data_IF_707355675567
#
_entry.id   IF_707355675567
#
_cell.length_a   1.000
_cell.length_b   1.000
_cell.length_c   1.000
_cell.angle_alpha   90.00
_cell.angle_beta   90.00
_cell.angle_gamma   90.00
#
_symmetry.space_group_name_H-M   'P 1'
#
loop_
_entity.id
_entity.type
_entity.pdbx_description
1 polymer ?
#
# COMPACT_ATOMS: atom_id res chain seq x y z
N UNK A 1 -1.67 29.94 14.16
CA UNK A 1 -0.86 28.99 14.28
C UNK A 1 -1.83 27.88 14.43
N UNK A 2 -1.77 26.94 13.47
CA UNK A 2 -2.10 25.28 13.39
C UNK A 2 -1.95 25.07 14.59
N UNK A 3 -2.63 24.42 15.60
CA UNK A 3 -2.53 23.77 16.63
C UNK A 3 -1.28 22.53 16.92
N UNK A 4 -0.78 22.34 17.32
CA UNK A 4 0.01 21.34 17.30
C UNK A 4 -0.51 19.70 17.63
N UNK A 5 -0.38 18.62 17.15
CA UNK A 5 -1.55 17.55 17.11
C UNK A 5 -0.92 17.11 18.65
N UNK A 6 -1.94 16.85 19.20
CA UNK A 6 -1.84 16.34 20.77
C UNK A 6 -1.24 17.52 22.05
N UNK A 7 -2.19 17.82 23.03
CA UNK A 7 -1.48 18.86 23.62
C UNK A 7 -0.89 18.46 24.61
N UNK A 8 -0.43 17.08 24.75
CA UNK A 8 0.78 16.74 25.47
C UNK A 8 1.97 16.31 24.95
N UNK A 9 2.39 16.92 23.93
CA UNK A 9 3.22 16.73 22.90
C UNK A 9 4.04 15.00 22.88
N UNK A 10 3.12 14.16 23.01
CA UNK A 10 2.80 12.70 22.81
C UNK A 10 4.12 12.49 21.26
N UNK A 11 4.86 11.96 21.36
CA UNK A 11 5.20 11.13 20.12
C UNK A 11 4.56 10.53 19.74
N UNK A 12 3.03 10.33 18.52
CA UNK A 12 2.64 8.56 18.33
C UNK A 12 3.18 7.55 18.38
N UNK A 13 4.08 7.97 17.51
CA UNK A 13 5.49 6.39 17.37
C UNK A 13 5.80 6.15 18.86
N UNK A 14 5.57 6.79 20.22
CA UNK A 14 6.14 5.94 21.85
C UNK A 14 4.94 4.76 21.85
N UNK A 15 3.77 5.17 21.65
CA UNK A 15 2.96 3.63 22.25
C UNK A 15 3.12 2.46 20.70
N UNK A 16 4.23 2.55 20.06
CA UNK A 16 4.13 1.41 19.30
C UNK A 16 5.87 0.01 19.61
N UNK A 17 5.10 -0.62 20.31
CA UNK A 17 6.54 -1.78 20.33
C UNK A 17 7.46 -2.14 18.59
N UNK A 18 8.05 -1.13 18.38
CA UNK A 18 8.68 -1.58 17.28
C UNK A 18 9.43 -2.47 17.04
N UNK A 19 10.20 -3.05 18.07
CA UNK A 19 10.70 -4.37 17.58
C UNK A 19 9.86 -5.51 17.74
N UNK A 20 8.95 -5.51 18.75
CA UNK A 20 8.19 -6.59 18.51
C UNK A 20 7.30 -6.26 17.21
N UNK A 21 6.85 -5.59 16.67
CA UNK A 21 6.47 -5.15 15.04
C UNK A 21 7.41 -5.82 13.95
N UNK A 22 8.83 -5.45 13.72
CA UNK A 22 9.71 -6.58 13.10
C UNK A 22 10.00 -7.54 13.31
N UNK A 23 10.07 -8.37 14.68
CA UNK A 23 10.68 -9.86 14.96
C UNK A 23 8.46 -10.28 14.55
N UNK A 24 7.27 -9.95 15.07
CA UNK A 24 6.32 -10.14 14.30
C UNK A 24 6.19 -10.23 12.60
N UNK A 25 6.61 -9.18 12.00
CA UNK A 25 6.21 -9.82 10.95
C UNK A 25 7.72 -10.39 9.77
N UNK A 26 8.86 -10.51 10.41
CA UNK A 26 9.84 -11.31 9.67
C UNK A 26 9.39 -12.75 10.28
N UNK A 27 8.86 -13.09 11.37
CA UNK A 27 8.45 -14.51 11.79
C UNK A 27 6.68 -15.08 10.60
N UNK A 28 6.01 -14.03 10.44
CA UNK A 28 5.41 -14.81 9.43
C UNK A 28 5.34 -14.36 7.78
N UNK A 29 6.58 -13.59 7.74
CA UNK A 29 6.92 -14.11 6.28
C UNK A 29 7.62 -14.95 5.98
N UNK A 30 8.73 -15.50 7.18
CA UNK A 30 9.29 -16.73 7.38
C UNK A 30 8.66 -18.26 7.08
N UNK A 31 7.79 -18.39 8.13
CA UNK A 31 6.16 -18.83 8.31
C UNK A 31 5.48 -19.02 7.13
N UNK A 32 5.15 -18.19 6.05
CA UNK A 32 4.37 -18.09 4.93
C UNK A 32 5.61 -19.23 3.73
N UNK A 33 6.67 -18.33 3.60
CA UNK A 33 7.60 -19.17 3.05
C UNK A 33 7.69 -20.65 3.46
N UNK A 34 7.97 -21.12 4.63
CA UNK A 34 8.41 -22.21 4.69
C UNK A 34 6.47 -22.97 4.75
N UNK A 35 5.74 -22.37 4.74
CA UNK A 35 3.88 -23.12 4.41
C UNK A 35 4.32 -23.30 2.69
N UNK A 36 4.64 -22.20 2.23
CA UNK A 36 4.46 -22.65 0.58
C UNK A 36 6.11 -23.55 0.22
N UNK A 37 6.76 -23.71 0.53
CA UNK A 37 7.64 -24.97 0.58
C UNK A 37 8.93 -24.18 -0.12
N UNK A 38 9.02 -22.44 -0.20
CA UNK A 38 10.35 -21.73 -0.56
C UNK A 38 11.40 -21.79 0.31
N UNK A 39 12.12 -21.71 -0.70
CA UNK A 39 13.92 -21.72 -0.66
C UNK A 39 13.82 -20.16 -0.14
N UNK A 40 13.39 -19.31 -1.13
CA UNK A 40 14.04 -17.96 -0.52
C UNK A 40 12.95 -17.25 -0.96
N UNK A 41 12.66 -15.78 -0.80
CA UNK A 41 11.74 -14.58 -1.25
C UNK A 41 12.95 -13.59 -2.03
N UNK A 42 12.29 -12.99 -3.19
CA UNK A 42 13.00 -12.03 -3.71
C UNK A 42 11.33 -11.07 -4.25
N UNK A 43 11.89 -9.81 -3.08
CA UNK A 43 10.51 -9.08 -2.89
C UNK A 43 11.11 -7.54 -3.50
N UNK A 44 10.32 -6.97 -4.08
CA UNK A 44 10.55 -5.87 -5.15
C UNK A 44 9.34 -4.73 -5.02
N UNK A 45 8.16 -5.44 -4.75
CA UNK A 45 7.00 -4.39 -4.11
C UNK A 45 7.31 -3.95 -2.45
N UNK A 46 7.03 -2.40 -2.68
CA UNK A 46 7.63 -1.44 -1.32
C UNK A 46 6.80 -2.16 -0.19
N UNK A 47 5.75 -2.46 -0.46
CA UNK A 47 5.21 -3.12 0.92
C UNK A 47 6.01 -4.43 1.52
N UNK A 48 5.94 -5.47 0.61
CA UNK A 48 6.73 -6.56 0.83
C UNK A 48 8.24 -6.03 1.58
N UNK A 49 9.08 -5.35 0.71
CA UNK A 49 11.09 -4.71 1.39
C UNK A 49 10.24 -4.47 2.59
N UNK A 50 9.53 -3.30 2.87
CA UNK A 50 9.11 -2.61 3.98
C UNK A 50 8.77 -3.54 5.33
N UNK A 51 8.20 -4.52 5.12
CA UNK A 51 7.66 -5.49 5.87
C UNK A 51 8.43 -6.46 6.31
N UNK A 52 9.40 -7.04 5.68
CA UNK A 52 11.01 -7.78 5.90
C UNK A 52 12.06 -7.13 6.46
N UNK A 53 12.18 -5.80 5.71
CA UNK A 53 13.37 -5.20 6.44
C UNK A 53 13.25 -3.79 7.67
N UNK A 54 11.95 -3.12 8.03
CA UNK A 54 11.27 -2.18 8.19
C UNK A 54 11.89 -0.71 8.18
N UNK A 55 12.40 -0.85 6.36
CA UNK A 55 13.27 0.06 6.31
C UNK A 55 12.14 1.29 5.23
N UNK A 56 12.11 2.56 4.96
CA UNK A 56 11.37 3.71 4.49
C UNK A 56 12.22 3.63 2.95
N UNK A 57 11.13 3.24 1.66
CA UNK A 57 11.18 3.20 0.64
C UNK A 57 11.20 5.05 0.41
N UNK A 58 12.32 5.78 -0.31
CA UNK A 58 12.07 6.85 -0.84
C UNK A 58 11.32 7.42 -2.14
N UNK A 59 10.54 8.35 -2.10
CA UNK A 59 9.02 8.08 -2.87
C UNK A 59 9.05 8.01 -4.35
N UNK A 60 10.53 8.01 -4.64
CA UNK A 60 11.08 8.47 -6.09
C UNK A 60 11.37 6.95 -6.78
N UNK A 61 11.70 5.57 -5.90
CA UNK A 61 11.62 4.30 -6.48
C UNK A 61 10.77 3.60 -6.03
N UNK A 62 9.47 4.23 -5.16
CA UNK A 62 7.75 3.33 -4.78
C UNK A 62 7.57 2.65 -6.13
N UNK A 63 7.43 3.00 -7.41
CA UNK A 63 7.02 2.33 -8.45
C UNK A 63 7.93 1.87 -9.82
N UNK A 64 9.39 1.56 -9.02
CA UNK A 64 10.34 0.98 -10.13
C UNK A 64 10.99 0.15 -9.03
N UNK A 65 10.15 -1.23 -9.83
CA UNK A 65 10.52 -2.04 -9.56
C UNK A 65 11.69 -2.72 -9.99
N UNK A 66 13.07 -3.30 -9.41
CA UNK A 66 15.03 -3.46 -9.41
C UNK A 66 15.23 -2.46 -9.51
N UNK A 67 15.02 -1.22 -8.71
CA UNK A 67 16.20 -0.33 -8.15
C UNK A 67 16.40 -0.51 -6.71
N UNK A 68 15.15 -0.79 -5.93
CA UNK A 68 15.10 -1.29 -4.55
C UNK A 68 14.68 -2.84 -4.58
N UNK A 69 15.18 -3.77 -3.90
CA UNK A 69 14.62 -5.08 -3.35
C UNK A 69 15.17 -5.81 -1.95
N UNK A 70 14.59 -6.55 -1.71
CA UNK A 70 15.00 -7.37 -0.69
C UNK A 70 14.93 -8.84 -0.92
N UNK A 71 15.81 -9.67 -0.40
CA UNK A 71 15.83 -11.16 -0.53
C UNK A 71 15.81 -11.69 0.66
N UNK A 72 14.79 -12.60 0.73
CA UNK A 72 14.83 -13.22 2.51
C UNK A 72 15.05 -14.51 2.32
N UNK A 73 16.32 -15.34 2.98
CA UNK A 73 16.83 -16.35 2.71
C UNK A 73 16.35 -17.66 3.76
N UNK A 74 15.50 -18.73 3.87
CA UNK A 74 15.67 -19.60 4.79
C UNK A 74 16.75 -19.49 6.01
N UNK A 75 16.64 -19.03 7.21
CA UNK A 75 17.33 -19.38 7.87
C UNK A 75 18.27 -18.33 8.16
N UNK A 76 18.45 -16.92 7.32
CA UNK A 76 19.21 -15.89 7.35
C UNK A 76 18.54 -14.53 7.56
N UNK A 77 19.20 -13.66 8.09
CA UNK A 77 18.63 -12.39 8.12
C UNK A 77 17.90 -11.36 6.50
N UNK A 78 16.88 -10.57 6.69
CA UNK A 78 16.72 -10.03 5.32
C UNK A 78 17.97 -9.51 4.57
N UNK A 79 18.24 -9.55 3.49
CA UNK A 79 19.26 -9.04 2.62
C UNK A 79 18.47 -7.50 1.48
N UNK A 80 19.22 -6.18 2.09
CA UNK A 80 18.39 -5.69 1.02
C UNK A 80 19.35 -4.91 0.33
N UNK A 81 19.01 -4.74 -1.03
CA UNK A 81 19.58 -4.22 -2.05
C UNK A 81 19.51 -2.67 -1.86
N UNK A 82 20.06 -1.64 -2.10
CA UNK A 82 19.86 -0.20 -1.61
C UNK A 82 20.87 0.53 -2.88
N UNK A 83 20.16 1.67 -3.07
CA UNK A 83 21.45 2.25 -3.98
C UNK A 83 21.75 3.71 -3.41
N UNK A 84 22.97 3.47 -3.39
CA UNK A 84 24.53 4.70 -3.17
C UNK A 84 24.75 4.90 -2.34
N UNK A 85 24.34 6.09 -1.82
CA UNK A 85 24.13 7.06 -0.44
C UNK A 85 23.08 6.37 0.34
N UNK A 86 21.99 6.06 0.13
CA UNK A 86 21.24 5.87 0.46
C UNK A 86 21.15 4.50 1.47
N UNK A 87 21.58 4.01 1.01
CA UNK A 87 22.40 2.15 1.51
C UNK A 87 22.73 2.76 3.25
N UNK A 88 24.06 3.19 2.79
CA UNK A 88 24.97 4.30 3.87
C UNK A 88 23.54 4.48 4.86
N UNK A 89 22.51 5.51 4.70
CA UNK A 89 22.04 6.44 5.40
C UNK A 89 20.81 5.29 5.87
N UNK A 90 20.81 4.11 5.18
CA UNK A 90 19.79 2.72 5.64
C UNK A 90 20.76 2.17 7.12
N UNK A 91 21.93 2.29 6.72
CA UNK A 91 23.36 1.52 7.73
C UNK A 91 23.06 1.81 8.76
N UNK A 92 23.38 3.55 8.61
CA UNK A 92 23.43 4.47 9.94
C UNK A 92 22.50 4.28 10.60
N UNK A 93 21.03 4.26 10.08
CA UNK A 93 19.95 4.24 10.98
C UNK A 93 18.86 3.36 10.82
N UNK A 94 19.24 2.14 10.79
CA UNK A 94 18.62 0.79 10.51
C UNK A 94 19.20 0.02 11.61
N UNK A 95 19.80 -0.10 12.73
CA UNK A 95 20.60 -0.83 13.31
C UNK A 95 20.20 -2.24 13.52
N UNK A 96 18.39 -2.23 13.01
CA UNK A 96 18.31 -4.33 13.16
C UNK A 96 18.33 -4.89 12.29
N UNK A 97 18.93 -4.38 11.00
CA UNK A 97 19.63 -4.86 9.87
C UNK A 97 21.03 -4.82 9.61
N UNK A 98 21.42 -6.06 9.48
CA UNK A 98 23.52 -6.52 9.72
C UNK A 98 23.56 -5.07 8.77
N UNK A 99 24.75 -5.04 8.68
CA UNK A 99 25.25 -3.95 7.91
C UNK A 99 26.31 -4.13 6.84
N UNK A 100 26.33 -5.57 6.39
CA UNK A 100 26.61 -6.48 5.69
C UNK A 100 25.47 -6.94 5.08
N UNK A 101 24.09 -6.79 5.60
CA UNK A 101 23.14 -7.18 4.87
C UNK A 101 22.21 -5.83 3.90
N UNK A 102 22.87 -5.16 4.03
CA UNK A 102 22.65 -3.93 3.64
C UNK A 102 23.58 -3.74 2.13
N UNK A 103 23.67 -3.96 1.28
CA UNK A 103 24.35 -3.92 0.02
C UNK A 103 24.19 -3.19 -1.08
N UNK A 104 24.39 -2.62 -2.26
CA UNK A 104 24.41 -1.96 -3.33
C UNK A 104 23.54 -2.53 -4.26
N UNK A 105 22.43 -2.02 -4.90
CA UNK A 105 21.35 -2.64 -5.89
C UNK A 105 22.29 -2.31 -7.39
N UNK A 106 21.31 -3.55 -7.96
CA UNK A 106 21.84 -3.66 -9.56
C UNK A 106 20.86 -3.03 -10.20
N UNK A 107 20.59 -2.17 -10.64
CA UNK A 107 19.15 -1.23 -11.54
C UNK A 107 19.33 -2.02 -12.65
N UNK A 108 18.35 -3.24 -13.07
CA UNK A 108 18.62 -3.67 -14.33
C UNK A 108 17.02 -3.08 -14.96
N UNK A 109 16.66 -2.19 -14.55
CA UNK A 109 15.04 -1.61 -15.61
C UNK A 109 15.55 -1.00 -16.67
N UNK A 110 15.13 -1.56 -18.27
CA UNK A 110 15.85 -0.93 -19.10
C UNK A 110 15.61 0.84 -19.09
N UNK A 111 14.81 1.54 -18.27
CA UNK A 111 14.64 2.96 -18.23
C UNK A 111 15.68 3.67 -17.50
N UNK A 112 16.59 2.86 -16.73
CA UNK A 112 17.73 3.47 -15.88
C UNK A 112 18.77 2.74 -16.27
N UNK A 113 18.95 1.50 -16.34
CA UNK A 113 19.98 1.33 -17.27
C UNK A 113 20.16 0.99 -18.66
N UNK A 114 19.59 1.43 -19.38
CA UNK A 114 19.73 1.03 -20.78
C UNK A 114 20.64 -0.05 -21.30
N UNK A 115 21.24 0.03 -22.16
CA UNK A 115 22.26 -1.15 -22.56
C UNK A 115 22.95 -2.15 -21.66
N UNK A 116 22.91 -1.58 -20.28
CA UNK A 116 23.37 -2.03 -19.49
C UNK A 116 22.76 -3.16 -18.32
N UNK A 117 21.68 -3.08 -19.16
CA UNK A 117 20.08 -3.53 -18.26
C UNK A 117 20.56 -5.28 -18.11
N UNK A 118 20.99 -5.96 -19.11
CA UNK A 118 21.44 -7.54 -19.13
C UNK A 118 22.94 -7.16 -18.25
N UNK A 119 23.68 -6.67 -17.94
CA UNK A 119 24.93 -7.08 -17.19
C UNK A 119 24.39 -6.79 -15.89
N UNK A 120 23.46 -5.87 -15.56
CA UNK A 120 23.16 -5.82 -14.17
C UNK A 120 22.73 -6.93 -13.24
N UNK A 121 21.81 -7.66 -14.58
CA UNK A 121 20.67 -8.89 -13.54
C UNK A 121 21.62 -9.41 -13.73
N UNK A 122 22.78 -10.03 -14.64
CA UNK A 122 23.42 -11.18 -14.20
C UNK A 122 24.59 -11.09 -13.40
N UNK A 123 24.70 -9.71 -12.66
CA UNK A 123 25.28 -9.30 -11.66
C UNK A 123 24.73 -9.98 -10.56
N UNK A 124 23.21 -9.58 -10.18
CA UNK A 124 22.42 -9.97 -9.07
C UNK A 124 22.32 -11.18 -9.19
N UNK A 125 21.91 -12.13 -10.32
CA UNK A 125 21.78 -13.16 -9.92
C UNK A 125 22.75 -14.23 -9.77
N UNK A 126 23.97 -13.85 -10.14
CA UNK A 126 25.38 -14.38 -9.48
C UNK A 126 25.23 -14.40 -8.10
N UNK A 127 25.33 -12.91 -7.63
CA UNK A 127 24.93 -13.04 -6.03
C UNK A 127 24.19 -13.67 -5.59
N UNK A 128 22.75 -13.06 -6.35
CA UNK A 128 21.53 -14.27 -5.39
C UNK A 128 21.83 -15.69 -5.73
N UNK A 129 22.58 -15.85 -6.77
CA UNK A 129 22.86 -17.70 -6.58
C UNK A 129 24.08 -18.03 -5.32
N UNK A 130 24.80 -17.35 -5.14
CA UNK A 130 25.87 -16.88 -3.75
C UNK A 130 25.42 -17.31 -2.60
N UNK A 131 23.88 -16.38 -2.15
CA UNK A 131 23.68 -16.52 -1.24
C UNK A 131 22.47 -17.87 -1.00
N UNK A 132 22.00 -17.95 -2.10
CA UNK A 132 21.05 -19.42 -2.17
C UNK A 132 21.82 -20.79 -1.74
N UNK A 133 22.77 -20.79 -2.27
CA UNK A 133 23.97 -21.88 -2.18
C UNK A 133 24.57 -21.89 -0.77
N UNK A 134 25.32 -20.77 -0.25
CA UNK A 134 25.21 -20.99 0.89
C UNK A 134 24.51 -20.95 1.96
N UNK A 135 23.10 -21.08 1.84
CA UNK A 135 22.15 -21.18 2.74
C UNK A 135 21.59 -22.68 2.10
N UNK A 136 22.28 -23.45 1.40
CA UNK A 136 21.57 -24.88 0.99
C UNK A 136 20.66 -24.74 0.19
N UNK A 137 19.67 -23.77 -0.53
CA UNK A 137 18.55 -23.80 -0.53
C UNK A 137 18.13 -23.60 -1.84
N UNK A 138 19.55 -23.87 -2.90
CA UNK A 138 19.42 -23.12 -4.06
C UNK A 138 18.23 -24.33 -5.01
N UNK A 139 18.37 -25.56 -5.03
CA UNK A 139 17.40 -26.55 -5.06
C UNK A 139 15.76 -26.74 -5.45
N UNK A 140 15.76 -25.25 -4.17
CA UNK A 140 14.47 -25.13 -3.74
C UNK A 140 13.54 -23.50 -4.67
N UNK A 141 12.35 -23.67 -4.76
CA UNK A 141 12.00 -22.69 -5.45
C UNK A 141 12.10 -21.48 -4.79
N UNK A 142 12.31 -20.09 -5.50
CA UNK A 142 12.84 -18.90 -5.27
C UNK A 142 10.99 -18.33 -5.18
N UNK A 143 10.44 -17.77 -4.61
CA UNK A 143 8.63 -16.59 -4.45
C UNK A 143 9.75 -15.62 -5.34
N UNK A 144 8.76 -14.99 -6.23
CA UNK A 144 9.30 -13.82 -6.62
C UNK A 144 7.36 -13.02 -6.47
N UNK A 145 7.84 -11.85 -5.82
CA UNK A 145 6.36 -11.09 -5.78
C UNK A 145 6.37 -10.20 -7.15
N UNK A 146 7.54 -9.74 -8.12
CA UNK A 146 7.72 -9.03 -9.36
C UNK A 146 8.27 -10.00 -9.96
N UNK A 147 8.04 -10.02 -11.71
CA UNK A 147 9.26 -10.31 -12.16
C UNK A 147 9.24 -10.06 -13.54
N UNK A 148 10.30 -9.25 -13.96
CA UNK A 148 9.86 -8.87 -15.44
C UNK A 148 11.45 -9.69 -16.51
N UNK A 149 10.68 -9.40 -18.04
CA UNK A 149 11.57 -10.42 -18.92
C UNK A 149 12.93 -10.40 -19.13
N UNK A 150 13.59 -9.73 -18.87
CA UNK A 150 15.26 -9.78 -19.16
C UNK A 150 15.41 -10.52 -17.29
N UNK A 151 14.86 -10.50 -16.33
CA UNK A 151 15.02 -11.51 -14.77
C UNK A 151 14.65 -12.65 -15.60
N UNK A 152 13.39 -13.61 -15.94
CA UNK A 152 12.80 -14.65 -16.29
C UNK A 152 13.84 -15.27 -17.13
N UNK A 153 14.22 -14.54 -18.50
CA UNK A 153 15.23 -14.81 -19.03
C UNK A 153 16.73 -15.63 -18.25
N UNK A 154 16.64 -14.80 -17.58
CA UNK A 154 18.60 -14.93 -16.85
C UNK A 154 18.09 -16.04 -15.58
N UNK A 155 17.16 -15.79 -15.22
CA UNK A 155 17.20 -16.83 -14.15
C UNK A 155 16.60 -18.33 -14.28
N UNK A 156 16.25 -18.51 -15.83
CA UNK A 156 16.08 -20.04 -16.32
C UNK A 156 17.86 -20.04 -16.77
N UNK A 157 18.43 -19.37 -16.89
CA UNK A 157 20.03 -19.46 -17.93
C UNK A 157 20.53 -19.55 -16.57
N UNK A 158 20.17 -19.68 -15.22
CA UNK A 158 21.34 -19.48 -14.03
C UNK A 158 20.61 -21.09 -13.76
N UNK A 159 19.50 -21.43 -13.66
CA UNK A 159 19.02 -22.67 -13.24
C UNK A 159 17.90 -22.43 -12.25
N UNK A 160 18.00 -21.32 -11.90
CA UNK A 160 16.69 -20.79 -11.02
C UNK A 160 15.19 -21.23 -10.99
N UNK A 161 14.97 -22.04 -10.27
CA UNK A 161 13.37 -22.64 -10.31
C UNK A 161 13.02 -20.72 -9.56
N UNK A 162 11.68 -20.57 -10.18
CA UNK A 162 10.88 -19.31 -9.25
C UNK A 162 9.66 -19.46 -9.72
N UNK A 163 8.89 -19.47 -8.75
CA UNK A 163 6.83 -19.13 -8.31
C UNK A 163 6.60 -18.11 -7.57
N UNK A 164 5.55 -18.15 -7.27
CA UNK A 164 4.72 -16.77 -6.75
C UNK A 164 5.42 -16.77 -5.12
N UNK A 165 5.33 -15.33 -4.92
CA UNK A 165 6.39 -14.99 -3.44
C UNK A 165 5.14 -14.10 -3.20
N UNK A 166 4.33 -13.41 -4.15
CA UNK A 166 2.96 -12.46 -3.29
C UNK A 166 2.25 -13.16 -2.81
N UNK A 167 1.78 -14.04 -3.23
CA UNK A 167 0.96 -14.66 -2.36
C UNK A 167 1.39 -15.35 -0.68
N UNK A 168 2.18 -15.53 -0.92
CA UNK A 168 2.96 -15.62 0.73
C UNK A 168 3.17 -14.43 1.15
N UNK A 169 3.32 -13.44 1.08
CA UNK A 169 3.42 -12.19 1.65
C UNK A 169 1.87 -11.57 2.14
N UNK A 170 1.18 -11.85 0.86
CA UNK A 170 -0.28 -11.36 1.37
C UNK A 170 -0.90 -12.38 2.62
N UNK A 171 -0.67 -13.65 2.35
CA UNK A 171 -1.06 -14.52 3.85
C UNK A 171 0.01 -13.71 4.71
N UNK A 172 0.81 -13.84 5.00
CA UNK A 172 1.82 -13.12 5.94
C UNK A 172 1.28 -11.74 6.37
N UNK A 173 1.02 -10.75 5.84
CA UNK A 173 0.70 -9.36 6.15
C UNK A 173 -0.79 -9.37 6.35
N UNK A 174 -1.93 -10.29 6.38
CA UNK A 174 -3.15 -10.58 6.78
C UNK A 174 -3.28 -10.64 7.71
N UNK A 175 -3.00 -11.05 8.69
CA UNK A 175 -2.87 -10.86 10.13
C UNK A 175 -2.17 -9.80 11.11
N UNK A 176 -3.01 -8.33 11.88
CA UNK A 176 -2.44 -7.60 11.90
C UNK A 176 -1.62 -7.94 13.52
N UNK A 177 -0.58 -7.43 14.07
CA UNK A 177 -0.63 -7.75 15.52
C UNK A 177 -0.80 -6.36 16.13
N UNK A 178 -1.16 -6.64 17.41
CA UNK A 178 -2.06 -5.56 18.28
C UNK A 178 -1.48 -3.62 17.71
N UNK A 179 0.21 -3.75 17.89
CA UNK A 179 0.79 -2.78 17.53
C UNK A 179 0.35 -2.71 16.15
N UNK A 180 0.62 -3.15 15.05
CA UNK A 180 0.33 -2.69 13.91
C UNK A 180 -1.67 -2.42 13.65
N UNK A 181 -2.87 -3.20 14.59
CA UNK A 181 -3.77 -2.51 14.86
C UNK A 181 -3.91 -1.21 15.48
N UNK A 182 -3.23 -0.97 16.44
CA UNK A 182 -2.87 0.76 16.69
C UNK A 182 -2.32 1.62 16.02
N UNK A 183 -1.17 1.38 14.86
CA UNK A 183 -1.15 1.79 13.54
C UNK A 183 -2.09 2.46 12.38
N UNK A 184 -2.89 1.22 12.35
CA UNK A 184 -4.24 1.17 11.48
C UNK A 184 -5.01 2.22 12.03
N UNK A 185 -5.47 2.51 13.02
CA UNK A 185 -6.38 3.37 14.26
C UNK A 185 -5.73 4.49 13.65
N UNK A 186 -4.40 5.09 14.25
CA UNK A 186 -3.96 6.10 13.89
C UNK A 186 -3.76 6.51 12.55
N UNK A 187 -3.78 5.61 11.31
CA UNK A 187 -4.08 5.87 10.10
C UNK A 187 -5.61 6.38 9.45
N UNK A 188 -6.20 5.64 10.17
CA UNK A 188 -7.50 6.05 10.28
C UNK A 188 -8.47 7.26 10.85
N UNK A 189 -7.90 7.57 11.84
CA UNK A 189 -8.33 8.80 12.34
C UNK A 189 -7.48 10.03 11.72
N UNK A 190 -6.48 9.59 11.49
CA UNK A 190 -5.62 11.18 10.51
C UNK A 190 -7.03 11.05 9.19
N UNK A 191 -7.28 9.98 7.98
CA UNK A 191 -8.21 10.44 7.30
C UNK A 191 -9.51 10.71 8.01
N UNK A 192 -9.92 10.59 9.05
CA UNK A 192 -11.26 11.17 9.45
C UNK A 192 -10.83 12.47 9.98
N UNK A 193 -9.91 13.04 10.48
CA UNK A 193 -9.12 14.05 10.85
C UNK A 193 -9.73 15.20 9.53
N UNK A 194 -9.04 14.75 8.07
CA UNK A 194 -9.27 15.25 6.96
C UNK A 194 -11.11 15.52 6.52
N UNK A 195 -11.37 14.30 6.79
CA UNK A 195 -13.06 14.60 6.79
C UNK A 195 -13.74 15.74 7.07
N UNK A 196 -13.28 15.76 8.45
CA UNK A 196 -13.63 17.01 9.46
C UNK A 196 -13.13 18.33 8.92
N UNK A 197 -11.95 18.17 8.53
CA UNK A 197 -11.46 19.77 7.96
C UNK A 197 -12.40 20.28 6.47
N UNK A 198 -12.53 19.08 5.61
CA UNK A 198 -13.40 18.90 4.23
C UNK A 198 -14.61 19.86 5.12
N UNK A 199 -15.14 19.33 5.71
CA UNK A 199 -16.70 19.69 6.29
C UNK A 199 -16.77 21.59 6.35
N UNK A 200 -15.84 22.01 6.62
CA UNK A 200 -15.02 23.96 7.16
C UNK A 200 -14.92 23.86 5.28
N UNK A 201 -13.61 23.32 5.05
CA UNK A 201 -13.48 23.81 3.98
C UNK A 201 -14.11 24.06 2.78
N UNK A 202 -15.07 22.96 2.60
CA UNK A 202 -15.72 23.13 1.18
C UNK A 202 -17.05 23.85 0.94
N UNK A 203 -17.10 24.92 0.11
CA UNK A 203 -17.97 25.97 -0.75
C UNK A 203 -18.17 26.00 -1.87
N UNK A 204 -18.88 26.14 -2.22
CA UNK A 204 -19.20 26.72 -4.03
C UNK A 204 -18.70 27.72 -4.53
N UNK A 205 -17.47 27.19 -6.00
CA UNK A 205 -16.70 28.18 -6.54
C UNK A 205 -15.47 27.96 -6.22
N UNK A 206 -15.48 26.71 -5.17
CA UNK A 206 -13.85 26.40 -5.47
C UNK A 206 -13.97 25.11 -6.50
N UNK A 207 -12.55 25.03 -7.11
CA UNK A 207 -12.30 24.22 -8.06
C UNK A 207 -11.98 22.51 -7.42
N UNK A 208 -12.25 21.01 -8.15
CA UNK A 208 -11.54 20.26 -7.49
C UNK A 208 -10.53 20.12 -7.34
N UNK A 209 -9.70 20.59 -7.95
CA UNK A 209 -7.95 20.52 -7.89
C UNK A 209 -7.67 21.59 -6.50
N UNK A 210 -8.79 22.69 -6.39
CA UNK A 210 -8.33 23.51 -4.71
C UNK A 210 -8.84 22.56 -3.49
N UNK A 211 -9.45 21.59 -3.92
CA UNK A 211 -10.02 20.93 -3.00
C UNK A 211 -8.72 19.79 -2.72
N UNK A 212 -8.62 19.46 -3.89
CA UNK A 212 -7.49 18.54 -3.41
C UNK A 212 -6.17 18.64 -3.06
N UNK A 213 -5.46 19.82 -3.39
CA UNK A 213 -4.51 20.84 -2.87
C UNK A 213 -4.80 21.23 -1.21
N UNK A 214 -5.59 21.28 -1.03
CA UNK A 214 -6.22 21.59 0.37
C UNK A 214 -6.19 20.01 1.55
N UNK A 215 -6.62 19.44 0.89
CA UNK A 215 -6.27 17.79 1.36
C UNK A 215 -5.22 17.50 1.52
N UNK A 216 -3.85 17.49 0.26
CA UNK A 216 -2.73 17.17 0.47
C UNK A 216 -1.91 17.99 1.31
N UNK A 217 -1.89 19.40 1.24
CA UNK A 217 -1.76 20.39 2.59
C UNK A 217 -2.09 19.58 3.84
N UNK A 218 -3.63 19.27 4.30
CA UNK A 218 -3.64 19.23 5.39
C UNK A 218 -3.12 17.79 6.25
N UNK A 219 -3.05 16.59 5.01
CA UNK A 219 -2.09 15.56 5.36
C UNK A 219 -0.71 15.49 5.54
N UNK A 220 -0.47 15.83 4.77
CA UNK A 220 1.60 15.92 5.31
C UNK A 220 1.58 17.12 5.87
N UNK A 221 0.34 17.47 6.49
CA UNK A 221 0.87 18.16 7.92
C UNK A 221 0.99 17.50 9.33
N UNK A 222 0.84 16.38 9.23
CA UNK A 222 0.67 14.99 9.77
C UNK A 222 1.98 14.27 10.27
N UNK A 223 2.68 14.29 12.03
CA UNK A 223 3.99 14.28 11.76
C UNK A 223 3.91 12.14 11.26
N UNK A 224 4.63 12.03 10.73
CA UNK A 224 4.68 10.67 10.42
C UNK A 224 3.96 10.20 9.21
N UNK A 225 2.86 10.68 8.26
CA UNK A 225 2.85 10.87 7.05
C UNK A 225 3.77 11.16 6.15
N UNK A 226 4.32 9.66 5.11
CA UNK A 226 5.37 9.59 4.24
C UNK A 226 4.29 9.91 3.21
N UNK A 227 3.24 9.31 2.94
CA UNK A 227 2.70 9.32 1.23
C UNK A 227 1.05 9.43 1.60
N UNK A 228 0.86 10.14 0.05
CA UNK A 228 -0.86 10.12 0.20
C UNK A 228 -0.58 10.19 -1.23
N UNK A 229 -1.09 8.72 -1.79
CA UNK A 229 -1.27 8.62 -3.30
C UNK A 229 -1.80 9.15 -4.12
N UNK A 230 -3.20 9.34 -3.50
CA UNK A 230 -4.41 10.77 -3.83
C UNK A 230 -4.86 11.48 -3.04
N UNK A 231 -5.71 12.59 -3.07
CA UNK A 231 -6.68 12.95 -2.84
C UNK A 231 -7.68 13.64 -4.02
N UNK A 232 -8.79 12.09 -4.28
CA UNK A 232 -9.26 11.99 -5.55
C UNK A 232 -10.67 13.00 -4.70
N UNK A 233 -11.23 13.92 -5.47
CA UNK A 233 -12.40 14.76 -5.43
C UNK A 233 -13.10 15.16 -6.33
N UNK A 234 -14.57 14.70 -6.94
CA UNK A 234 -15.33 14.22 -8.12
C UNK A 234 -16.51 14.83 -8.13
N UNK A 235 -16.85 16.03 -8.21
CA UNK A 235 -18.08 16.79 -8.44
C UNK A 235 -19.11 16.80 -9.21
N UNK A 236 -20.45 16.72 -9.10
CA UNK A 236 -21.69 17.37 -9.65
C UNK A 236 -21.67 15.70 -11.09
N UNK A 237 -21.17 16.25 -12.32
CA UNK A 237 -21.60 14.76 -13.12
C UNK A 237 -20.11 14.30 -13.43
N UNK A 238 -18.61 14.70 -12.53
CA UNK A 238 -17.51 13.64 -12.56
C UNK A 238 -17.85 12.82 -11.37
N UNK A 239 -18.55 13.36 -10.21
CA UNK A 239 -19.20 12.25 -9.26
C UNK A 239 -20.24 10.62 -9.65
N UNK A 240 -20.71 10.86 -11.18
CA UNK A 240 -20.87 9.47 -11.45
C UNK A 240 -20.88 9.02 -13.00
N UNK A 241 -20.55 8.25 -13.54
CA UNK A 241 -19.93 7.37 -13.37
C UNK A 241 -18.12 7.72 -12.11
N UNK A 242 -17.88 7.67 -10.95
CA UNK A 242 -17.19 7.67 -10.64
C UNK A 242 -15.89 8.21 -11.19
N UNK A 243 -15.09 9.00 -11.65
CA UNK A 243 -14.21 9.32 -12.36
C UNK A 243 -12.54 8.95 -11.04
N UNK A 244 -12.60 9.09 -9.93
CA UNK A 244 -11.57 9.11 -9.51
C UNK A 244 -10.14 9.79 -9.67
N UNK A 245 -10.49 11.16 -9.65
CA UNK A 245 -9.51 12.00 -10.38
C UNK A 245 -10.13 13.42 -9.23
N UNK A 246 -9.57 15.12 -9.59
CA UNK A 246 -9.77 15.71 -9.90
C UNK A 246 -9.51 16.37 -10.86
N UNK A 247 -10.47 17.36 -11.76
CA UNK A 247 -10.34 18.66 -12.43
C UNK A 247 -10.08 19.69 -12.33
N UNK A 248 -10.02 20.92 -13.17
CA UNK A 248 -10.41 22.35 -12.98
C UNK A 248 -11.59 22.83 -12.86
N UNK A 249 -12.85 22.00 -12.66
CA UNK A 249 -14.51 21.49 -12.28
C UNK A 249 -14.57 22.99 -11.57
N UNK A 250 -15.83 23.86 -11.58
CA UNK A 250 -16.09 24.86 -10.46
C UNK A 250 -17.02 23.89 -10.08
N UNK A 251 -17.09 23.76 -8.12
CA UNK A 251 -18.00 22.74 -7.54
C UNK A 251 -19.29 24.42 -7.83
N UNK A 252 -20.62 23.75 -8.06
CA UNK A 252 -21.39 24.65 -7.87
C UNK A 252 -22.80 24.55 -6.47
N UNK A 253 -23.48 25.58 -6.21
CA UNK A 253 -23.80 25.12 -5.16
C UNK A 253 -25.36 23.76 -5.30
N UNK A 254 -25.37 22.84 -4.01
CA UNK A 254 -26.63 21.92 -4.23
C UNK A 254 -25.96 20.72 -4.67
N UNK A 255 -24.44 20.70 -5.48
CA UNK A 255 -23.60 19.18 -5.84
C UNK A 255 -23.31 18.60 -4.82
N UNK A 256 -23.12 17.02 -5.15
CA UNK A 256 -22.43 16.36 -4.17
C UNK A 256 -21.51 16.16 -4.96
N UNK A 257 -20.52 16.02 -3.92
CA UNK A 257 -18.22 16.25 -3.88
C UNK A 257 -18.73 14.11 -3.12
N UNK A 258 -17.65 13.69 -3.69
CA UNK A 258 -17.31 12.46 -3.43
C UNK A 258 -15.97 13.14 -3.12
N UNK A 259 -14.93 13.17 -1.88
CA UNK A 259 -13.99 12.86 -1.54
C UNK A 259 -13.36 11.77 -1.20
N UNK A 260 -12.45 10.71 -1.55
CA UNK A 260 -11.74 9.72 -1.14
C UNK A 260 -10.45 10.14 -0.85
N UNK A 261 -9.59 9.80 0.26
CA UNK A 261 -8.29 9.59 0.68
C UNK A 261 -7.85 7.81 0.23
N UNK A 262 -7.07 8.53 -1.11
CA UNK A 262 -6.46 7.57 -1.65
C UNK A 262 -5.52 6.76 -0.77
N UNK A 263 -5.14 6.11 -0.68
CA UNK A 263 -3.70 4.88 0.17
C UNK A 263 -3.12 6.57 0.93
N UNK A 264 -3.51 6.85 1.85
CA UNK A 264 -2.67 8.00 2.94
C UNK A 264 -1.76 6.83 4.01
N UNK A 265 -0.26 6.86 3.66
CA UNK A 265 0.72 6.40 4.31
C UNK A 265 0.88 7.06 5.55
N UNK A 266 0.68 6.30 6.70
CA UNK A 266 1.63 6.80 8.13
C UNK A 266 2.60 5.35 8.49
N UNK A 267 3.62 5.72 8.89
CA UNK A 267 4.91 4.62 9.22
C UNK A 267 4.40 3.32 8.15
N UNK A 268 4.07 3.70 7.10
CA UNK A 268 4.07 1.97 6.47
C UNK A 268 2.67 1.38 6.52
N UNK A 269 1.71 2.02 6.95
CA UNK A 269 0.37 1.58 6.94
C UNK A 269 -0.58 2.79 6.24
N UNK A 270 -1.24 1.75 5.43
CA UNK A 270 -2.35 2.65 4.23
C UNK A 270 -3.62 2.67 4.88
N UNK A 271 -4.57 3.75 4.63
CA UNK A 271 -5.38 3.93 5.09
C UNK A 271 -6.79 4.03 3.34
N UNK A 272 -7.84 4.03 3.31
CA UNK A 272 -8.16 4.54 2.52
C UNK A 272 -9.78 5.16 2.62
N UNK A 273 -10.23 5.93 2.37
CA UNK A 273 -11.36 6.38 3.41
C UNK A 273 -12.56 7.14 2.57
N UNK A 274 -13.64 7.12 2.07
CA UNK A 274 -14.86 8.03 0.99
C UNK A 274 -15.59 8.78 1.67
N UNK A 275 -16.00 9.68 1.32
CA UNK A 275 -17.23 10.69 2.07
C UNK A 275 -17.80 11.29 0.81
N UNK A 276 -19.34 11.66 1.12
CA UNK A 276 -20.21 12.21 -0.10
C UNK A 276 -20.45 13.51 0.76
N UNK A 277 -20.27 14.80 -0.03
CA UNK A 277 -20.92 16.20 0.71
C UNK A 277 -21.89 16.67 -0.43
N UNK A 278 -22.91 16.95 -0.02
CA UNK A 278 -23.93 18.22 -0.64
C UNK A 278 -23.34 19.38 -0.71
N UNK A 279 -22.67 20.33 -1.19
CA UNK A 279 -22.10 21.71 -1.41
C UNK A 279 -23.02 22.70 -1.53
N UNK A 280 -23.01 23.48 -0.08
CA UNK A 280 -23.50 24.86 -0.60
C UNK A 280 -25.51 25.16 -1.33
N UNK A 281 -26.12 23.89 -0.38
CA UNK A 281 -27.37 23.72 -0.26
C UNK A 281 -27.59 22.41 0.46
N UNK A 282 -29.41 22.03 0.39
CA UNK A 282 -29.81 21.30 1.21
C UNK A 282 -29.91 20.09 -0.04
N UNK A 283 -29.48 18.76 0.65
CA UNK A 283 -29.48 17.67 -0.43
C UNK A 283 -31.19 17.11 -0.42
N UNK A 284 -31.36 17.12 -2.14
CA UNK A 284 -32.51 16.70 -2.06
C UNK A 284 -33.36 15.18 -1.53
N UNK A 285 -34.19 15.15 -1.50
CA UNK A 285 -34.98 13.60 -0.90
C UNK A 285 -34.23 12.28 -1.78
N UNK A 286 -34.63 12.37 -3.29
CA UNK A 286 -33.35 11.62 -3.74
C UNK A 286 -31.40 10.95 -3.18
N UNK A 287 -31.37 12.46 -2.98
CA UNK A 287 -29.88 12.03 -2.45
C UNK A 287 -29.61 12.07 -1.36
N UNK A 288 -30.65 11.81 -0.51
CA UNK A 288 -30.90 11.13 0.73
C UNK A 288 -31.24 9.83 0.71
N UNK A 289 -31.79 9.52 -0.20
CA UNK A 289 -32.63 7.57 -0.22
C UNK A 289 -31.48 7.45 -0.60
N UNK A 290 -30.14 7.48 -1.45
CA UNK A 290 -29.19 7.12 -1.83
C UNK A 290 -28.20 6.93 -0.79
N UNK A 291 -28.16 7.84 -0.73
CA UNK A 291 -27.10 7.78 0.91
C UNK A 291 -27.59 6.73 1.65
N UNK A 292 -28.60 7.16 2.23
CA UNK A 292 -29.19 6.05 3.54
C UNK A 292 -29.19 4.28 2.91
N UNK A 293 -29.61 4.01 1.53
CA UNK A 293 -29.54 2.94 0.94
C UNK A 293 -27.94 2.81 1.06
N UNK A 294 -26.92 2.88 0.62
CA UNK A 294 -25.74 3.00 0.70
C UNK A 294 -25.16 2.47 2.11
N UNK A 295 -25.28 3.69 2.66
CA UNK A 295 -24.50 3.51 4.07
C UNK A 295 -25.37 2.14 5.33
N UNK A 296 -27.15 2.08 4.75
CA UNK A 296 -27.31 0.91 5.12
C UNK A 296 -26.56 -0.51 4.55
N UNK A 297 -26.19 -0.50 3.56
CA UNK A 297 -25.92 -1.81 3.14
C UNK A 297 -23.71 -2.21 3.25
N UNK A 298 -23.42 -0.54 3.67
CA UNK A 298 -22.10 -0.67 4.21
C UNK A 298 -22.24 -0.91 5.86
N UNK A 299 -22.95 -0.73 6.87
CA UNK A 299 -23.18 -1.16 8.17
C UNK A 299 -23.67 -2.31 8.20
N UNK A 300 -24.58 -3.06 6.85
CA UNK A 300 -25.08 -4.24 7.12
C UNK A 300 -24.01 -5.51 6.92
N UNK A 301 -23.28 -4.77 6.01
CA UNK A 301 -21.49 -5.54 5.80
C UNK A 301 -20.32 -5.71 6.93
N UNK A 302 -20.05 -4.05 7.30
CA UNK A 302 -19.18 -4.00 8.28
C UNK A 302 -19.57 -5.32 9.55
N UNK A 303 -21.35 -5.37 10.33
CA UNK A 303 -21.56 -5.87 11.25
C UNK A 303 -21.68 -7.44 10.93
N UNK A 304 -21.86 -7.86 9.35
CA UNK A 304 -21.22 -9.07 8.78
C UNK A 304 -19.92 -9.71 9.14
N UNK A 305 -18.59 -8.93 9.35
CA UNK A 305 -17.70 -9.29 9.48
C UNK A 305 -16.94 -9.96 10.92
N UNK A 306 -17.05 -11.25 10.76
CA UNK A 306 -16.64 -11.60 11.98
C UNK A 306 -16.02 -12.89 11.71
N UNK A 307 -15.34 -13.87 12.19
CA UNK A 307 -14.55 -15.48 12.51
C UNK A 307 -15.42 -15.91 11.73
N UNK A 308 -15.59 -16.73 10.85
CA UNK A 308 -15.57 -17.58 10.02
C UNK A 308 -16.84 -17.43 8.59
N UNK A 309 -17.21 -16.12 8.78
CA UNK A 309 -17.48 -15.75 7.50
C UNK A 309 -16.97 -15.63 6.21
N UNK A 310 -17.35 -16.09 5.00
CA UNK A 310 -16.13 -15.75 3.70
C UNK A 310 -16.80 -14.35 3.12
N UNK A 311 -15.72 -14.08 2.05
CA UNK A 311 -15.75 -12.84 1.67
C UNK A 311 -17.82 -12.71 0.49
N UNK A 312 -18.30 -13.99 -0.20
CA UNK A 312 -19.60 -13.91 -0.53
C UNK A 312 -20.57 -13.48 0.57
N UNK A 313 -20.33 -13.80 1.77
CA UNK A 313 -21.07 -13.64 3.32
C UNK A 313 -21.51 -12.23 3.41
N UNK A 314 -20.38 -11.51 3.32
CA UNK A 314 -20.35 -9.90 3.31
C UNK A 314 -20.64 -9.40 1.96
N UNK A 315 -20.26 -9.99 0.59
CA UNK A 315 -20.67 -9.34 -0.85
C UNK A 315 -22.58 -9.28 -0.94
N UNK A 316 -22.68 -10.80 -0.54
CA UNK A 316 -24.70 -10.53 -0.54
C UNK A 316 -25.18 -9.91 0.73
N UNK A 317 -24.69 -8.51 1.11
CA UNK A 317 -25.35 -7.53 1.69
C UNK A 317 -25.43 -6.22 0.70
N UNK A 318 -24.76 -6.42 -0.33
CA UNK A 318 -24.79 -5.35 -1.49
C UNK A 318 -25.48 -5.97 -2.54
N UNK A 319 -26.25 -5.27 -3.55
CA UNK A 319 -27.04 -6.30 -4.70
C UNK A 319 -26.30 -6.71 -5.94
N UNK A 320 -26.45 -7.39 -6.47
CA UNK A 320 -25.51 -7.96 -7.12
C UNK A 320 -25.03 -7.04 -8.04
N UNK A 321 -24.10 -7.27 -8.97
CA UNK A 321 -23.33 -6.66 -9.72
C UNK A 321 -24.22 -6.46 -11.21
N UNK A 322 -24.66 -7.34 -11.76
CA UNK A 322 -26.07 -7.94 -12.73
C UNK A 322 -26.41 -6.55 -12.22
N UNK A 323 -27.68 -6.93 -11.01
CA UNK A 323 -28.59 -5.52 -10.46
C UNK A 323 -28.08 -4.12 -10.70
N UNK A 324 -27.08 -3.57 -10.17
CA UNK A 324 -26.33 -2.67 -10.46
C UNK A 324 -25.82 -2.05 -11.24
N UNK A 325 -25.47 -2.65 -12.36
CA UNK A 325 -24.51 -2.53 -13.31
C UNK A 325 -25.21 -3.06 -14.91
N UNK A 326 -26.29 -3.68 -14.46
CA UNK A 326 -26.69 -4.18 -16.24
C UNK A 326 -26.25 -5.23 -16.69
N UNK A 327 -24.78 -6.00 -16.21
CA UNK A 327 -24.40 -7.02 -16.67
C UNK A 327 -25.00 -8.53 -16.88
N UNK A 328 -25.36 -8.97 -17.92
CA UNK A 328 -26.28 -10.15 -18.42
C UNK A 328 -25.82 -11.55 -17.31
N UNK A 329 -24.78 -11.51 -16.73
CA UNK A 329 -24.34 -12.68 -16.43
C UNK A 329 -23.28 -12.27 -14.94
N UNK A 330 -22.80 -13.61 -14.55
CA UNK A 330 -21.40 -13.10 -13.87
C UNK A 330 -20.53 -13.39 -14.36
N UNK A 331 -19.92 -14.04 -15.28
CA UNK A 331 -19.35 -14.43 -16.30
C UNK A 331 -18.45 -12.41 -17.19
N UNK A 332 -19.62 -11.88 -16.80
CA UNK A 332 -19.61 -10.69 -17.68
C UNK A 332 -19.40 -9.43 -16.84
N UNK A 333 -19.87 -9.85 -15.36
CA UNK A 333 -19.69 -9.04 -14.51
C UNK A 333 -17.98 -9.62 -13.53
N UNK A 334 -17.39 -10.47 -14.09
CA UNK A 334 -16.22 -10.70 -13.91
C UNK A 334 -14.71 -10.53 -14.49
N UNK A 335 -15.14 -10.04 -15.91
CA UNK A 335 -14.43 -9.47 -16.88
C UNK A 335 -13.96 -7.91 -17.01
#
# INVERSE_FOLDING_TARGET
MKEAFGYANIEWKRGIDWDAVRAFRLDRARDAMQRHGLGAMLLMYDENIRYVTSTLTPGWNKLKPGLRYAVLVEGKDPILYEQGDIGIHIKAHSPWIPQENVRHSFAWIKGAAGPASQMQVDKFTEALVGDLEDAGVKDRPLGVDFIDITMMQTFERAGITWTDGMTPMMEARAVKSPDEQNCSRIVGSICDALHYEMTQFLRPGLTENQVAAHGFEFLYSFPGVEDVEDVIVSSGPNAWPNWRNFSDRIIRPGELVIIDVAALTWNGFKSCVYRTYCVGGTPTDEMKQYYDTALTWLRDSIDAVKPGVTTRDIASKWPSAMDTWGYADEDEAAA
#
